data_IF_706595788289
#
_entry.id   IF_706595788289
#
_cell.length_a   1.000
_cell.length_b   1.000
_cell.length_c   1.000
_cell.angle_alpha   90.00
_cell.angle_beta   90.00
_cell.angle_gamma   90.00
#
_symmetry.space_group_name_H-M   'P 1'
#
loop_
_entity.id
_entity.type
_entity.pdbx_description
1 polymer ?
#
# COMPACT_ATOMS: atom_id res chain seq x y z
N UNK A 1 13.32 -47.60 25.71
CA UNK A 1 13.12 -45.63 26.15
C UNK A 1 12.40 -45.54 24.32
N UNK A 2 11.50 -44.84 24.61
CA UNK A 2 10.41 -44.29 23.67
C UNK A 2 10.50 -42.72 23.56
N UNK A 3 11.10 -42.07 22.46
CA UNK A 3 11.21 -40.39 22.15
C UNK A 3 10.40 -40.90 21.49
N UNK A 4 8.91 -39.93 21.71
CA UNK A 4 7.90 -39.39 20.98
C UNK A 4 8.26 -38.23 21.14
N UNK A 5 9.04 -37.60 20.43
CA UNK A 5 9.20 -35.98 20.01
C UNK A 5 7.86 -35.81 19.06
N UNK A 6 6.82 -35.98 19.77
CA UNK A 6 5.84 -34.83 18.79
C UNK A 6 6.03 -33.50 18.74
N UNK A 7 5.40 -32.97 17.91
CA UNK A 7 5.98 -31.38 17.56
C UNK A 7 6.68 -30.66 17.80
N UNK A 8 7.79 -30.74 16.84
CA UNK A 8 8.46 -29.33 16.37
C UNK A 8 7.09 -28.75 15.96
N UNK A 9 7.03 -27.73 17.08
CA UNK A 9 5.94 -26.62 16.70
C UNK A 9 6.32 -25.84 15.42
N UNK A 10 5.72 -25.90 14.27
CA UNK A 10 5.79 -25.18 13.28
C UNK A 10 6.70 -23.67 13.63
N UNK A 11 8.02 -23.51 12.92
CA UNK A 11 8.73 -22.60 13.34
C UNK A 11 8.44 -21.44 12.66
N UNK A 12 7.54 -21.77 11.66
CA UNK A 12 7.69 -20.59 10.16
C UNK A 12 6.19 -19.83 10.29
N UNK A 13 6.60 -19.03 9.97
CA UNK A 13 5.66 -17.48 9.91
C UNK A 13 5.15 -17.37 8.60
N UNK A 14 4.37 -17.33 7.59
CA UNK A 14 4.04 -17.13 6.32
C UNK A 14 3.82 -15.59 6.03
N UNK A 15 3.84 -14.80 5.65
CA UNK A 15 3.35 -12.90 5.45
C UNK A 15 3.20 -13.07 4.40
N UNK A 16 1.74 -13.16 3.73
CA UNK A 16 1.04 -12.43 2.81
C UNK A 16 1.42 -11.26 2.27
N UNK A 17 1.86 -10.32 1.26
CA UNK A 17 2.01 -9.31 0.87
C UNK A 17 2.02 -8.84 -0.58
N UNK A 18 1.43 -8.07 -1.10
CA UNK A 18 1.68 -7.44 -2.43
C UNK A 18 3.02 -7.49 -2.97
N UNK A 19 3.12 -7.64 -4.24
CA UNK A 19 4.37 -7.83 -5.05
C UNK A 19 5.28 -6.50 -5.22
N UNK A 20 4.44 -5.24 -4.57
CA UNK A 20 5.19 -3.81 -5.33
C UNK A 20 6.25 -3.63 -4.65
N UNK A 21 7.30 -2.72 -5.26
CA UNK A 21 8.40 -2.46 -4.57
C UNK A 21 8.26 -1.77 -2.69
N UNK A 22 7.30 -1.02 -2.63
CA UNK A 22 6.68 -0.82 -1.52
C UNK A 22 5.79 -1.29 -0.39
N UNK A 23 5.17 -2.63 -1.29
CA UNK A 23 4.58 -3.21 -0.03
C UNK A 23 6.14 -4.47 0.33
N UNK A 24 7.04 -4.95 -0.66
CA UNK A 24 8.30 -5.98 0.01
C UNK A 24 8.68 -5.51 0.55
N UNK A 25 8.87 -3.91 0.67
CA UNK A 25 9.64 -3.43 1.63
C UNK A 25 8.63 -3.16 3.73
N UNK A 26 7.83 -3.00 3.15
CA UNK A 26 6.96 -3.23 4.18
C UNK A 26 6.94 -4.43 4.97
N UNK A 27 6.58 -5.90 4.51
CA UNK A 27 6.75 -6.93 4.38
C UNK A 27 8.20 -7.26 5.20
N UNK A 28 9.11 -6.88 4.78
CA UNK A 28 10.53 -7.00 4.73
C UNK A 28 10.37 -6.76 6.66
N UNK A 29 9.89 -5.06 6.57
CA UNK A 29 9.88 -4.44 7.92
C UNK A 29 9.52 -5.30 8.82
N UNK A 30 8.35 -5.51 8.48
CA UNK A 30 7.83 -6.77 9.80
C UNK A 30 8.78 -7.52 9.82
N UNK A 31 8.87 -8.46 8.94
CA UNK A 31 9.90 -9.63 9.49
C UNK A 31 10.79 -9.53 9.92
N UNK A 32 11.74 -8.53 9.66
CA UNK A 32 13.13 -7.94 10.24
C UNK A 32 12.73 -7.89 12.20
N UNK A 33 11.29 -7.34 12.66
CA UNK A 33 10.78 -7.09 13.93
C UNK A 33 10.37 -8.21 14.80
N UNK A 34 10.02 -8.80 13.79
CA UNK A 34 9.09 -10.56 14.32
C UNK A 34 10.78 -11.57 14.32
N UNK A 35 11.80 -11.46 13.53
CA UNK A 35 13.03 -12.23 13.64
C UNK A 35 14.00 -11.16 15.04
N UNK A 36 13.79 -10.24 14.86
CA UNK A 36 14.35 -9.49 16.13
C UNK A 36 13.82 -9.84 17.46
N UNK A 37 12.61 -10.32 17.56
CA UNK A 37 11.72 -10.35 18.91
C UNK A 37 11.91 -11.76 19.55
N UNK A 38 11.88 -12.60 18.24
CA UNK A 38 11.30 -13.86 17.82
C UNK A 38 12.76 -14.42 17.78
N UNK A 39 14.19 -14.94 18.30
CA UNK A 39 15.03 -15.57 18.13
C UNK A 39 14.39 -17.61 17.46
N UNK A 40 14.43 -17.91 16.43
CA UNK A 40 14.34 -19.48 16.10
C UNK A 40 13.14 -18.95 15.19
N UNK A 41 12.16 -17.64 15.31
CA UNK A 41 10.90 -18.10 14.11
C UNK A 41 11.57 -17.72 12.61
N UNK A 42 11.41 -18.46 11.93
CA UNK A 42 11.22 -18.77 10.69
C UNK A 42 10.04 -17.88 9.67
N UNK A 43 10.76 -16.66 8.96
CA UNK A 43 9.40 -16.05 8.32
C UNK A 43 9.87 -16.06 6.92
N UNK A 44 8.85 -16.55 5.75
CA UNK A 44 8.46 -16.76 4.95
C UNK A 44 7.44 -15.50 4.07
N UNK A 45 8.13 -14.89 2.90
CA UNK A 45 6.63 -14.21 2.34
C UNK A 45 6.23 -15.26 1.32
N UNK A 46 5.23 -14.60 1.12
CA UNK A 46 4.18 -15.20 -0.03
C UNK A 46 3.64 -13.83 -0.67
N UNK A 47 4.30 -13.44 -1.98
CA UNK A 47 4.02 -12.61 -2.68
C UNK A 47 3.17 -12.68 -3.53
N UNK A 48 1.98 -11.93 -3.14
CA UNK A 48 0.82 -11.80 -4.44
C UNK A 48 0.50 -10.84 -5.32
N UNK A 49 -0.25 -10.83 -6.52
CA UNK A 49 -0.31 -10.37 -7.18
C UNK A 49 -2.61 -9.86 -6.73
N UNK A 50 -2.78 -8.30 -6.70
CA UNK A 50 -4.18 -8.02 -6.60
C UNK A 50 -5.39 -7.47 -7.52
N UNK A 51 -5.69 -7.71 -8.15
CA UNK A 51 -6.65 -7.18 -8.95
C UNK A 51 -6.54 -5.29 -8.96
N UNK A 52 -6.37 -4.47 -7.86
CA UNK A 52 -5.98 -3.89 -7.86
C UNK A 52 -4.11 -3.55 -8.00
N UNK A 53 -3.37 -4.46 -8.58
CA UNK A 53 -2.24 -4.06 -9.44
C UNK A 53 -2.47 -4.25 -10.68
N UNK A 54 -3.78 -5.15 -10.94
CA UNK A 54 -3.85 -4.99 -12.77
C UNK A 54 -5.08 -4.14 -13.01
N UNK A 55 -5.52 -3.75 -12.87
CA UNK A 55 -6.65 -2.70 -13.07
C UNK A 55 -6.40 -1.33 -12.94
N UNK A 56 -5.46 -0.84 -14.12
CA UNK A 56 -4.69 0.46 -13.74
C UNK A 56 -5.63 1.58 -14.50
N UNK A 57 -6.14 0.98 -15.24
CA UNK A 57 -7.17 2.13 -16.40
C UNK A 57 -8.54 2.78 -15.96
N UNK A 58 -8.88 2.03 -14.66
CA UNK A 58 -10.58 2.75 -14.32
C UNK A 58 -10.02 3.12 -13.36
N UNK A 59 -10.87 4.50 -13.05
CA UNK A 59 -10.99 4.92 -11.85
C UNK A 59 -11.50 4.42 -10.56
N UNK A 60 -10.80 4.57 -9.34
CA UNK A 60 -11.00 3.50 -8.19
C UNK A 60 -12.27 3.55 -7.98
N UNK A 61 -13.18 4.88 -8.09
CA UNK A 61 -14.91 5.48 -7.48
C UNK A 61 -15.50 4.40 -8.31
N UNK A 62 -15.05 4.16 -9.78
CA UNK A 62 -15.62 3.41 -10.39
C UNK A 62 -16.21 1.56 -10.38
N UNK A 63 -14.56 1.44 -10.07
CA UNK A 63 -14.01 -0.30 -9.93
C UNK A 63 -14.98 -0.92 -8.47
N UNK A 64 -15.67 0.16 -7.65
CA UNK A 64 -16.99 -0.61 -6.58
C UNK A 64 -15.71 -0.88 -5.48
N UNK A 65 -15.02 -0.28 -5.76
CA UNK A 65 -14.20 0.25 -4.05
C UNK A 65 -13.60 -0.63 -2.80
N UNK A 66 -14.15 -2.04 -2.62
CA UNK A 66 -14.24 -2.70 -1.68
C UNK A 66 -13.22 -3.92 -1.67
N UNK A 67 -12.14 -4.17 -1.36
CA UNK A 67 -11.44 -4.88 -0.91
C UNK A 67 -10.09 -5.20 -2.54
N UNK A 68 -10.00 -3.81 -3.43
CA UNK A 68 -9.28 -4.38 -4.56
C UNK A 68 -7.66 -4.50 -4.09
N UNK A 69 -7.02 -4.48 -3.57
CA UNK A 69 -5.63 -4.55 -2.53
C UNK A 69 -5.42 -5.50 -1.42
N UNK A 70 -6.35 -6.21 -1.10
CA UNK A 70 -6.86 -7.28 -0.08
C UNK A 70 -7.25 -8.36 -0.30
N UNK A 71 -8.14 -8.31 -1.07
CA UNK A 71 -8.94 -9.43 -1.26
C UNK A 71 -8.17 -10.94 -1.55
N UNK A 72 -7.26 -10.99 -2.58
CA UNK A 72 -6.40 -11.84 -2.44
C UNK A 72 -5.73 -12.35 -1.36
N UNK A 73 -5.36 -11.33 -0.07
CA UNK A 73 -4.24 -11.53 0.75
C UNK A 73 -5.47 -12.55 1.76
N UNK A 74 -6.66 -11.58 1.69
CA UNK A 74 -7.85 -12.10 3.00
C UNK A 74 -8.06 -13.99 2.32
N UNK A 75 -7.71 -14.51 1.13
CA UNK A 75 -7.87 -15.21 1.18
C UNK A 75 -6.82 -16.45 0.66
N UNK A 76 -5.77 -16.06 0.80
CA UNK A 76 -4.66 -16.59 1.66
C UNK A 76 -4.71 -16.89 2.71
N UNK A 77 -4.93 -16.19 3.56
CA UNK A 77 -5.46 -16.43 5.06
C UNK A 77 -6.55 -17.51 5.33
N UNK A 78 -7.59 -17.23 4.88
CA UNK A 78 -8.86 -17.65 5.08
C UNK A 78 -8.65 -19.94 4.37
N UNK A 79 -8.01 -19.67 3.12
CA UNK A 79 -6.65 -21.05 2.84
C UNK A 79 -6.08 -21.80 3.55
N UNK A 80 -5.50 -21.13 4.87
CA UNK A 80 -4.19 -21.47 5.68
C UNK A 80 -2.67 -21.21 4.33
N UNK A 81 -2.85 -20.49 3.42
CA UNK A 81 -1.44 -20.44 2.67
C UNK A 81 -0.76 -19.51 3.30
N UNK A 82 -0.85 -18.30 4.22
CA UNK A 82 -0.26 -17.53 4.79
C UNK A 82 -1.35 -17.56 6.47
N UNK A 83 -0.49 -16.86 7.04
CA UNK A 83 -0.74 -16.87 8.38
C UNK A 83 -0.86 -15.36 9.24
N UNK A 84 -0.25 -14.49 8.17
CA UNK A 84 -0.63 -12.68 8.62
C UNK A 84 -0.61 -12.29 7.03
N UNK A 85 -0.99 -11.21 6.94
CA UNK A 85 -1.36 -10.33 5.70
C UNK A 85 -0.71 -8.72 6.42
N UNK A 86 0.26 -8.41 5.51
CA UNK A 86 1.35 -7.03 5.85
C UNK A 86 0.33 -5.95 4.57
N UNK A 87 0.24 -4.73 5.40
CA UNK A 87 -0.82 -3.83 4.23
C UNK A 87 -0.05 -2.23 4.81
N UNK A 88 -0.24 -1.41 3.86
CA UNK A 88 -0.18 -0.28 4.45
C UNK A 88 -1.86 0.36 5.42
N UNK A 89 -1.58 1.22 6.33
CA UNK A 89 -2.77 0.70 6.61
C UNK A 89 -4.43 1.73 6.27
N UNK A 90 -3.79 2.56 5.55
CA UNK A 90 -5.01 3.23 4.39
C UNK A 90 -5.66 2.49 3.45
N UNK A 91 -5.23 1.19 3.45
CA UNK A 91 -5.80 0.43 2.18
C UNK A 91 -6.54 -0.98 3.10
N UNK A 92 -6.68 -1.21 4.27
CA UNK A 92 -7.83 -1.39 5.23
C UNK A 92 -8.68 -1.66 5.01
N UNK A 93 -9.51 -2.70 4.56
CA UNK A 93 -11.07 -2.23 4.66
C UNK A 93 -11.88 -1.51 5.70
N UNK A 94 -12.92 -1.22 6.10
CA UNK A 94 -13.78 -1.10 7.36
C UNK A 94 -14.48 -2.53 7.97
N UNK A 95 -14.68 -2.96 7.03
CA UNK A 95 -15.05 -4.77 7.47
C UNK A 95 -14.05 -5.68 7.02
N UNK A 96 -14.49 -6.93 7.56
CA UNK A 96 -13.16 -7.67 7.87
C UNK A 96 -14.50 -9.09 7.66
N UNK A 97 -13.59 -10.18 6.46
CA UNK A 97 -14.49 -11.71 6.73
C UNK A 97 -14.64 -12.01 7.91
N UNK A 98 -15.95 -12.99 8.09
CA UNK A 98 -15.23 -13.88 9.29
C UNK A 98 -14.22 -14.22 9.83
N UNK A 99 -13.54 -14.36 10.66
CA UNK A 99 -12.63 -15.21 11.22
C UNK A 99 -11.09 -14.31 10.90
N UNK A 100 -11.06 -13.15 10.04
CA UNK A 100 -10.18 -12.01 9.80
C UNK A 100 -10.35 -10.87 10.87
N UNK A 101 -9.11 -10.47 11.16
CA UNK A 101 -9.73 -8.76 11.84
C UNK A 101 -7.70 -8.14 11.63
N UNK A 102 -8.13 -7.08 12.29
CA UNK A 102 -6.29 -6.30 11.82
C UNK A 102 -6.36 -6.53 14.01
N UNK A 103 -4.87 -7.00 13.87
CA UNK A 103 -4.42 -7.45 15.23
C UNK A 103 -3.40 -6.46 15.75
N UNK A 104 -2.77 -5.81 14.95
CA UNK A 104 -1.54 -5.54 15.41
C UNK A 104 -1.32 -4.28 14.25
N UNK A 105 -1.10 -2.94 15.07
CA UNK A 105 -0.53 -1.66 14.33
C UNK A 105 1.06 -1.07 14.64
N UNK A 106 1.83 -1.24 13.98
CA UNK A 106 2.92 -0.56 13.75
C UNK A 106 3.42 0.76 14.16
N UNK A 107 4.57 0.80 14.59
CA UNK A 107 4.71 2.33 15.10
C UNK A 107 4.48 3.23 13.74
N UNK A 108 4.01 4.15 14.09
CA UNK A 108 3.19 5.08 12.50
C UNK A 108 4.66 5.68 12.20
N UNK A 109 4.67 6.33 10.97
CA UNK A 109 5.82 7.00 10.31
C UNK A 109 4.90 8.28 9.89
N UNK A 110 6.13 9.36 9.38
CA UNK A 110 5.63 10.55 9.25
C UNK A 110 3.97 10.97 8.21
N UNK A 111 2.79 10.80 8.89
CA UNK A 111 1.66 11.08 7.95
C UNK A 111 1.16 11.99 6.92
N UNK A 112 2.28 12.82 6.44
CA UNK A 112 1.80 14.25 6.18
C UNK A 112 1.73 13.84 4.23
N UNK A 113 1.28 14.56 3.71
CA UNK A 113 1.20 14.52 2.20
C UNK A 113 2.61 15.69 1.80
N UNK A 114 3.35 14.80 0.75
CA UNK A 114 4.76 15.51 0.26
C UNK A 114 4.32 16.21 -0.95
N UNK A 115 4.62 17.45 -1.33
CA UNK A 115 4.10 17.98 -2.68
C UNK A 115 5.75 17.49 -3.75
N UNK A 116 5.44 17.07 -4.34
CA UNK A 116 6.28 16.55 -5.62
C UNK A 116 6.39 17.16 -6.76
N UNK A 117 7.50 17.89 -7.32
CA UNK A 117 7.24 18.10 -8.59
C UNK A 117 8.94 18.52 -9.02
N UNK A 118 9.48 18.57 -10.28
CA UNK A 118 10.36 18.53 -10.96
C UNK A 118 11.12 19.88 -11.07
N UNK A 119 10.32 21.08 -11.72
CA UNK A 119 9.94 22.38 -11.61
C UNK A 119 9.62 22.93 -10.70
N UNK A 120 8.87 23.20 -9.85
CA UNK A 120 8.28 24.11 -8.98
C UNK A 120 8.92 23.58 -7.48
N UNK A 121 9.19 24.32 -6.51
CA UNK A 121 9.51 24.22 -5.18
C UNK A 121 8.37 24.13 -4.18
N UNK A 122 7.18 24.35 -5.01
CA UNK A 122 5.39 24.80 -3.75
C UNK A 122 4.74 24.79 -4.32
N UNK A 123 3.53 24.08 -3.95
CA UNK A 123 2.06 24.10 -4.43
C UNK A 123 1.51 25.76 -4.62
N UNK A 124 2.45 26.67 -4.44
CA UNK A 124 1.75 28.20 -4.15
C UNK A 124 2.97 28.79 -5.77
N UNK A 125 4.13 27.88 -5.97
CA UNK A 125 4.71 28.55 -7.24
C UNK A 125 3.91 27.90 -8.11
N UNK A 126 3.08 27.39 -8.71
CA UNK A 126 2.19 26.54 -10.03
C UNK A 126 1.44 27.99 -10.45
N UNK A 127 1.88 28.05 -11.46
CA UNK A 127 1.29 28.82 -12.71
C UNK A 127 -0.41 28.85 -11.89
N UNK A 128 -1.50 29.08 -12.44
CA UNK A 128 -2.64 29.23 -13.52
C UNK A 128 -2.55 27.72 -14.02
N UNK A 129 -3.73 26.85 -14.13
CA UNK A 129 -4.05 26.11 -15.31
C UNK A 129 -2.89 24.78 -15.48
N UNK A 130 -1.46 24.80 -14.25
CA UNK A 130 -0.74 23.96 -13.85
C UNK A 130 -1.54 22.79 -13.56
N UNK A 131 -1.15 21.27 -13.88
CA UNK A 131 -1.05 19.87 -14.32
C UNK A 131 -0.99 19.10 -12.92
N UNK A 132 -1.89 19.07 -11.63
CA UNK A 132 -1.82 17.95 -10.21
C UNK A 132 -2.10 16.56 -10.73
N UNK A 133 -1.15 16.12 -10.82
CA UNK A 133 -1.53 14.78 -10.27
C UNK A 133 -2.06 13.75 -9.54
N UNK A 134 -3.27 13.65 -9.07
CA UNK A 134 -3.56 12.96 -7.80
C UNK A 134 -4.85 11.81 -8.09
N UNK A 135 -5.00 10.62 -7.67
CA UNK A 135 -6.29 9.63 -7.73
C UNK A 135 -7.20 9.67 -6.40
N UNK A 136 -6.37 10.32 -5.33
CA UNK A 136 -7.30 10.80 -3.71
C UNK A 136 -8.16 11.78 -4.12
N UNK A 137 -9.74 11.41 -3.75
CA UNK A 137 -10.86 12.28 -3.64
C UNK A 137 -10.64 13.20 -2.42
N UNK A 138 -9.73 12.88 -1.55
CA UNK A 138 -9.60 13.34 -0.22
C UNK A 138 -8.33 14.72 -1.01
N UNK A 139 -7.32 14.44 -1.38
CA UNK A 139 -6.23 15.49 -2.13
C UNK A 139 -6.86 16.46 -3.15
N UNK A 140 -7.79 15.55 -3.80
CA UNK A 140 -8.24 16.79 -4.94
C UNK A 140 -9.26 17.57 -4.12
N UNK A 141 -10.09 17.18 -3.23
CA UNK A 141 -11.53 18.52 -3.00
C UNK A 141 -10.32 19.53 -1.89
N UNK A 142 -9.48 19.48 -1.07
CA UNK A 142 -8.26 19.76 -0.35
C UNK A 142 -8.00 20.79 -1.68
N UNK A 143 -6.95 20.53 -2.24
CA UNK A 143 -6.63 21.23 -3.69
C UNK A 143 -7.51 22.26 -4.45
N UNK A 144 -8.82 21.60 -4.78
CA UNK A 144 -9.35 22.71 -5.01
C UNK A 144 -10.45 23.71 -4.89
N UNK A 145 -10.18 23.37 -3.14
CA UNK A 145 -10.59 24.48 -2.13
C UNK A 145 -9.71 25.70 -2.38
N UNK A 146 -8.32 25.05 -1.97
CA UNK A 146 -7.03 26.22 -1.77
C UNK A 146 -6.48 27.07 -2.81
N UNK A 147 -6.32 25.73 -4.55
CA UNK A 147 -6.26 26.59 -5.54
C UNK A 147 -6.97 26.02 -7.03
N UNK A 148 -8.09 26.76 -6.82
CA UNK A 148 -9.27 26.12 -7.56
C UNK A 148 -8.87 26.44 -9.11
N UNK A 149 -7.85 27.33 -9.45
CA UNK A 149 -6.90 27.25 -10.99
C UNK A 149 -6.47 26.28 -11.76
N UNK A 150 -5.93 25.36 -10.42
CA UNK A 150 -5.05 24.27 -11.35
C UNK A 150 -6.26 23.01 -11.70
N UNK A 151 -5.46 22.45 -12.32
CA UNK A 151 -6.29 21.04 -13.28
C UNK A 151 -5.60 20.18 -12.33
N UNK A 152 -6.52 19.49 -11.86
CA UNK A 152 -5.92 17.87 -11.51
C UNK A 152 -6.89 17.26 -12.16
N UNK A 153 -5.99 16.11 -12.50
CA UNK A 153 -5.64 14.91 -13.13
C UNK A 153 -5.55 13.61 -12.39
N UNK A 154 -6.07 12.44 -12.83
CA UNK A 154 -5.69 10.79 -12.39
C UNK A 154 -4.74 10.56 -12.32
N UNK A 155 -4.04 10.39 -11.29
CA UNK A 155 -2.53 9.53 -11.60
C UNK A 155 -2.39 8.01 -10.82
N UNK A 156 -2.46 7.01 -11.49
CA UNK A 156 -2.10 5.67 -10.79
C UNK A 156 -0.85 4.99 -10.73
N UNK A 157 -0.59 3.76 -10.66
CA UNK A 157 0.65 3.25 -10.55
C UNK A 157 1.04 2.91 -9.44
N UNK A 158 2.07 2.10 -9.00
CA UNK A 158 3.24 2.35 -8.10
C UNK A 158 3.72 3.99 -7.58
N UNK A 159 4.58 4.02 -6.79
CA UNK A 159 5.21 4.98 -6.66
C UNK A 159 6.71 5.32 -7.67
N UNK A 160 7.23 4.53 -8.09
CA UNK A 160 8.18 4.23 -9.39
C UNK A 160 7.38 4.57 -10.71
N UNK A 161 6.30 4.59 -10.68
CA UNK A 161 5.60 4.70 -12.32
C UNK A 161 5.16 5.84 -12.18
N UNK A 162 4.52 6.79 -10.97
CA UNK A 162 3.98 7.67 -10.77
C UNK A 162 5.44 8.83 -11.01
N UNK A 163 6.68 8.77 -10.32
CA UNK A 163 7.68 9.34 -10.46
C UNK A 163 8.17 9.44 -12.05
N UNK A 164 8.05 8.12 -12.92
CA UNK A 164 8.62 8.67 -14.18
C UNK A 164 7.56 9.11 -14.98
N UNK A 165 6.25 9.22 -14.42
CA UNK A 165 4.86 9.77 -14.92
C UNK A 165 5.12 11.92 -14.61
N UNK A 166 5.54 12.18 -13.40
CA UNK A 166 6.32 13.46 -13.40
C UNK A 166 7.69 13.68 -14.81
N UNK A 167 8.56 12.75 -14.29
CA UNK A 167 9.64 13.16 -15.19
C UNK A 167 9.38 13.15 -16.74
N UNK A 168 8.34 12.44 -17.25
CA UNK A 168 8.18 12.50 -18.76
C UNK A 168 7.21 13.51 -18.76
N UNK A 169 6.87 14.62 -18.49
CA UNK A 169 6.07 15.70 -17.85
C UNK A 169 4.66 15.70 -18.26
N UNK A 170 3.97 14.57 -17.70
CA UNK A 170 2.73 14.23 -17.68
C UNK A 170 1.70 15.28 -16.77
N UNK A 171 2.79 15.57 -16.07
CA UNK A 171 2.11 16.26 -14.61
C UNK A 171 3.29 17.11 -14.26
N UNK A 172 2.71 18.51 -13.87
CA UNK A 172 3.41 19.24 -13.40
C UNK A 172 4.06 18.93 -11.58
N UNK A 173 3.23 18.43 -11.07
CA UNK A 173 2.96 18.47 -9.83
C UNK A 173 2.15 17.22 -9.29
N UNK A 174 2.62 16.16 -8.17
CA UNK A 174 1.82 15.35 -7.79
C UNK A 174 1.87 15.46 -6.27
N UNK A 175 0.92 14.81 -5.49
CA UNK A 175 1.24 14.46 -4.11
C UNK A 175 1.10 12.74 -4.29
N UNK A 176 2.27 12.83 -3.05
CA UNK A 176 2.45 11.47 -2.48
C UNK A 176 2.65 10.96 -0.95
N UNK A 177 2.07 10.31 -0.41
CA UNK A 177 2.44 9.93 1.07
C UNK A 177 3.80 10.02 1.51
#
# INVERSE_FOLDING_TARGET
MIMTVTSMLDNVLRIATRQSPLALWQAHYVKDKLMASHPGLVVELVPMVTRGDVILDTPLAKVGGKGLFVKELEVALLENRADIAVHSMKDVPVEFPQGLGLVTICKREDPRDAFVSNTYDSLDALPAGSIVGTSSLRRQCQLAERRPDLIIRSLRGNVGTRLSKLDNGEYDASFLP
#
